data_IF_366311714830
#
_entry.id   IF_366311714830
#
_cell.length_a   1.000
_cell.length_b   1.000
_cell.length_c   1.000
_cell.angle_alpha   90.00
_cell.angle_beta   90.00
_cell.angle_gamma   90.00
#
_symmetry.space_group_name_H-M   'P 1'
#
loop_
_entity.id
_entity.type
_entity.pdbx_description
1 polymer ?
#
# COMPACT_ATOMS: atom_id res chain seq x y z
N UNK A 1 -29.86 -41.29 -14.33
CA UNK A 1 -29.25 -42.62 -13.66
C UNK A 1 -29.66 -43.00 -12.66
N UNK A 2 -29.53 -44.17 -11.85
CA UNK A 2 -30.38 -44.36 -10.41
C UNK A 2 -29.22 -43.86 -9.77
N UNK A 3 -29.80 -43.28 -8.27
CA UNK A 3 -28.61 -43.03 -7.09
C UNK A 3 -27.79 -43.89 -6.75
N UNK A 4 -28.12 -45.40 -6.83
CA UNK A 4 -27.16 -46.56 -6.85
C UNK A 4 -26.17 -46.87 -7.48
N UNK A 5 -26.21 -46.16 -9.25
CA UNK A 5 -25.27 -46.23 -10.04
C UNK A 5 -24.43 -45.41 -9.93
N UNK A 6 -24.56 -43.98 -9.61
CA UNK A 6 -24.23 -42.63 -9.05
C UNK A 6 -23.62 -42.66 -8.01
N UNK A 7 -23.71 -43.58 -6.94
CA UNK A 7 -22.94 -44.06 -6.12
C UNK A 7 -21.81 -44.66 -6.38
N UNK A 8 -22.14 -46.17 -7.08
CA UNK A 8 -20.79 -46.84 -7.18
C UNK A 8 -19.90 -46.26 -8.65
N UNK A 9 -20.32 -45.30 -9.15
CA UNK A 9 -19.06 -44.69 -9.62
C UNK A 9 -18.59 -43.87 -9.80
N UNK A 10 -19.31 -43.16 -8.74
CA UNK A 10 -18.01 -41.78 -7.91
C UNK A 10 -17.55 -42.01 -6.53
N UNK A 11 -17.85 -43.66 -5.89
CA UNK A 11 -17.29 -44.16 -4.48
C UNK A 11 -15.82 -44.04 -4.46
N UNK A 12 -15.05 -44.60 -4.92
CA UNK A 12 -13.67 -44.65 -5.17
C UNK A 12 -13.05 -42.95 -4.93
N UNK A 13 -13.39 -42.20 -5.85
CA UNK A 13 -13.05 -40.93 -5.89
C UNK A 13 -13.54 -40.07 -4.77
N UNK A 14 -14.63 -40.69 -4.29
CA UNK A 14 -15.32 -39.62 -3.01
C UNK A 14 -14.06 -40.21 -2.04
N UNK A 15 -14.00 -41.33 -1.87
CA UNK A 15 -13.20 -42.21 -0.31
C UNK A 15 -11.71 -41.90 -0.52
N UNK A 16 -11.07 -41.77 -1.71
CA UNK A 16 -9.89 -40.90 -2.08
C UNK A 16 -9.78 -39.86 -1.54
N UNK A 17 -10.52 -38.91 -1.77
CA UNK A 17 -10.28 -37.44 -1.02
C UNK A 17 -11.13 -37.62 0.18
N UNK A 18 -11.48 -37.93 0.88
CA UNK A 18 -11.68 -38.36 2.23
C UNK A 18 -10.67 -38.55 2.79
N UNK A 19 -9.54 -39.50 2.11
CA UNK A 19 -8.49 -40.26 2.73
C UNK A 19 -7.54 -38.80 2.72
N UNK A 20 -7.62 -37.83 1.39
CA UNK A 20 -6.74 -36.48 1.89
C UNK A 20 -7.43 -35.44 2.61
N UNK A 21 -8.50 -35.19 3.08
CA UNK A 21 -9.04 -34.52 3.81
C UNK A 21 -8.88 -34.96 5.44
N UNK A 22 -8.03 -36.68 5.33
CA UNK A 22 -8.11 -36.99 6.82
C UNK A 22 -6.69 -36.92 7.36
N UNK A 23 -5.50 -37.05 6.23
CA UNK A 23 -4.45 -36.91 6.29
C UNK A 23 -4.25 -35.57 6.71
N UNK A 24 -2.90 -35.38 7.64
CA UNK A 24 -2.71 -34.13 8.21
C UNK A 24 -1.35 -33.43 7.44
N UNK A 25 -1.21 -34.46 6.00
CA UNK A 25 -0.48 -33.56 5.30
C UNK A 25 -0.50 -32.46 4.05
N UNK A 26 0.06 -31.70 4.66
CA UNK A 26 -0.09 -30.22 3.46
C UNK A 26 -0.34 -30.72 1.96
N UNK A 27 -1.05 -31.15 1.49
CA UNK A 27 -1.48 -31.82 0.05
C UNK A 27 -1.64 -29.49 -0.46
N UNK A 28 -1.06 -29.42 -1.77
CA UNK A 28 -1.08 -28.36 -2.74
C UNK A 28 -2.21 -27.78 -3.02
N UNK A 29 -2.47 -26.52 -2.60
CA UNK A 29 -3.39 -25.61 -3.12
C UNK A 29 -4.30 -25.60 -4.31
N UNK A 30 -3.73 -26.32 -5.38
CA UNK A 30 -4.07 -26.29 -6.88
C UNK A 30 -4.74 -27.37 -6.95
N UNK A 31 -4.26 -28.50 -6.00
CA UNK A 31 -4.73 -29.90 -6.01
C UNK A 31 -6.53 -29.89 -5.76
N UNK A 32 -6.26 -29.16 -4.23
CA UNK A 32 -7.21 -28.88 -3.89
C UNK A 32 -8.79 -28.05 -4.48
N UNK A 33 -8.66 -26.90 -5.27
CA UNK A 33 -9.13 -26.79 -5.72
C UNK A 33 -9.69 -27.27 -6.64
N UNK A 34 -8.61 -27.71 -7.32
CA UNK A 34 -9.00 -29.10 -8.56
C UNK A 34 -9.99 -30.09 -8.07
N UNK A 35 -9.86 -30.74 -7.03
CA UNK A 35 -10.96 -31.22 -6.23
C UNK A 35 -11.96 -30.53 -6.03
N UNK A 36 -12.47 -29.75 -5.65
CA UNK A 36 -13.31 -28.60 -5.43
C UNK A 36 -13.96 -28.35 -6.44
N UNK A 37 -14.04 -28.38 -7.47
CA UNK A 37 -14.74 -28.27 -9.03
C UNK A 37 -15.65 -29.58 -9.67
N UNK A 38 -14.69 -31.28 -9.38
CA UNK A 38 -15.37 -31.98 -9.18
C UNK A 38 -16.22 -32.78 -8.16
N UNK A 39 -16.01 -32.26 -6.75
CA UNK A 39 -16.92 -32.28 -5.55
C UNK A 39 -18.32 -31.55 -5.78
N UNK A 40 -17.77 -30.06 -6.28
CA UNK A 40 -19.31 -29.40 -6.63
C UNK A 40 -20.35 -29.95 -8.00
N UNK A 41 -19.51 -30.24 -9.23
CA UNK A 41 -20.35 -30.93 -10.13
C UNK A 41 -20.79 -32.47 -9.79
N UNK A 42 -20.78 -32.80 -9.00
CA UNK A 42 -21.15 -34.29 -8.70
C UNK A 42 -22.33 -33.60 -7.45
N UNK A 43 -21.96 -32.61 -6.62
CA UNK A 43 -23.09 -32.42 -5.54
C UNK A 43 -24.12 -31.25 -6.64
N UNK A 44 -24.03 -30.65 -7.29
CA UNK A 44 -24.80 -30.09 -8.35
C UNK A 44 -25.92 -31.21 -8.73
N UNK A 45 -25.25 -32.02 -9.57
CA UNK A 45 -25.80 -33.57 -9.81
C UNK A 45 -27.04 -34.20 -9.44
N UNK A 46 -26.08 -34.31 -8.01
CA UNK A 46 -27.08 -34.96 -6.50
C UNK A 46 -27.98 -34.27 -5.84
N UNK A 47 -27.79 -32.76 -6.17
CA UNK A 47 -28.93 -31.78 -5.73
C UNK A 47 -30.15 -31.89 -7.27
N UNK A 48 -30.00 -31.98 -8.25
CA UNK A 48 -30.79 -31.91 -8.94
C UNK A 48 -31.35 -32.77 -9.38
N UNK A 49 -30.87 -34.48 -9.29
CA UNK A 49 -31.28 -35.73 -9.18
C UNK A 49 -32.13 -36.37 -8.03
N UNK A 50 -31.36 -36.27 -7.01
CA UNK A 50 -31.59 -37.23 -5.46
C UNK A 50 -31.60 -35.77 -4.56
N UNK A 51 -32.68 -34.57 -4.51
CA UNK A 51 -33.12 -34.03 -3.95
C UNK A 51 -33.26 -34.41 -2.22
N UNK A 52 -32.61 -34.09 -0.44
CA UNK A 52 -32.65 -34.42 -0.08
C UNK A 52 -31.98 -35.88 0.14
N UNK A 53 -31.46 -36.61 -0.38
CA UNK A 53 -31.11 -37.94 -0.24
C UNK A 53 -29.51 -37.73 0.86
N UNK A 54 -29.46 -39.27 1.69
CA UNK A 54 -28.38 -38.96 1.96
C UNK A 54 -26.80 -38.56 1.35
N UNK A 55 -26.86 -39.24 -0.01
CA UNK A 55 -26.03 -38.53 -1.02
C UNK A 55 -25.51 -37.33 -0.81
N UNK A 56 -26.83 -36.49 -1.29
CA UNK A 56 -26.68 -35.24 -1.51
C UNK A 56 -26.48 -34.40 -0.46
N UNK A 57 -26.45 -34.64 1.32
CA UNK A 57 -25.98 -34.75 2.30
C UNK A 57 -24.47 -34.75 2.66
N UNK A 58 -24.40 -35.75 2.25
CA UNK A 58 -22.61 -36.82 1.97
C UNK A 58 -21.55 -35.60 1.38
N UNK A 59 -22.09 -35.43 0.18
CA UNK A 59 -21.24 -34.77 -0.75
C UNK A 59 -21.46 -32.73 -0.46
N UNK A 60 -22.50 -32.33 0.02
CA UNK A 60 -22.48 -30.91 0.74
C UNK A 60 -21.73 -31.35 2.13
N UNK A 61 -21.48 -32.31 2.38
CA UNK A 61 -20.08 -32.20 3.75
C UNK A 61 -19.22 -32.17 3.33
N UNK A 62 -19.16 -33.04 2.25
CA UNK A 62 -17.62 -33.06 1.75
C UNK A 62 -16.78 -31.57 1.19
N UNK A 63 -17.76 -31.02 0.53
CA UNK A 63 -17.35 -29.97 -0.45
C UNK A 63 -17.14 -28.45 0.94
N UNK A 64 -18.00 -28.66 1.93
CA UNK A 64 -17.93 -27.83 3.27
C UNK A 64 -16.49 -27.99 3.57
N UNK A 65 -16.11 -29.23 4.44
CA UNK A 65 -14.67 -29.23 4.61
C UNK A 65 -13.57 -28.81 3.53
N UNK A 66 -13.87 -29.32 2.27
CA UNK A 66 -12.86 -28.76 1.08
C UNK A 66 -12.77 -27.51 1.25
N UNK A 67 -13.66 -26.79 1.02
CA UNK A 67 -14.11 -25.31 0.96
C UNK A 67 -13.17 -25.05 2.11
N UNK A 68 -13.09 -25.00 3.45
CA UNK A 68 -12.31 -24.86 4.56
C UNK A 68 -11.28 -25.38 4.58
N UNK A 69 -10.66 -26.16 4.55
CA UNK A 69 -9.29 -26.52 3.62
C UNK A 69 -8.52 -25.23 2.80
N UNK A 70 -9.29 -25.46 1.77
CA UNK A 70 -8.41 -24.40 0.83
C UNK A 70 -8.15 -22.76 1.01
N UNK A 71 -9.17 -22.57 1.94
CA UNK A 71 -9.75 -21.17 2.68
C UNK A 71 -8.44 -21.09 3.87
N UNK A 72 -8.21 -21.97 4.37
CA UNK A 72 -7.27 -22.21 5.69
C UNK A 72 -5.92 -22.08 4.82
N UNK A 73 -5.59 -23.01 4.38
CA UNK A 73 -4.07 -23.34 3.69
C UNK A 73 -3.54 -21.90 2.23
N UNK A 74 -4.48 -20.80 2.76
CA UNK A 74 -3.57 -19.65 2.02
C UNK A 74 -2.54 -19.49 3.23
N UNK A 75 -1.26 -19.93 2.23
CA UNK A 75 -0.12 -20.10 3.41
C UNK A 75 0.32 -18.05 2.75
N UNK A 76 0.67 -17.07 3.42
CA UNK A 76 0.68 -15.51 3.57
C UNK A 76 2.66 -16.42 3.52
N UNK A 77 3.22 -16.09 1.91
CA UNK A 77 4.51 -16.60 1.94
C UNK A 77 5.08 -15.91 3.22
N UNK A 78 6.11 -16.72 4.10
CA UNK A 78 7.42 -16.22 4.75
C UNK A 78 8.16 -15.53 4.76
N UNK A 79 8.13 -14.94 2.84
CA UNK A 79 8.94 -13.89 2.55
C UNK A 79 8.56 -12.99 2.10
N UNK A 80 7.24 -12.75 2.55
CA UNK A 80 6.11 -11.81 2.05
C UNK A 80 6.95 -10.37 2.12
N UNK A 81 7.07 -10.25 3.27
CA UNK A 81 7.91 -8.69 3.53
C UNK A 81 9.43 -8.89 2.69
N UNK A 82 10.20 -9.62 2.45
CA UNK A 82 11.30 -9.68 1.62
C UNK A 82 10.84 -9.43 0.59
N UNK A 83 10.05 -9.97 -0.45
CA UNK A 83 10.04 -10.06 -1.37
C UNK A 83 9.16 -8.42 -2.15
N UNK A 84 8.61 -7.77 -1.19
CA UNK A 84 8.10 -6.73 -0.87
C UNK A 84 9.16 -5.63 -1.20
N UNK A 85 10.26 -5.87 -0.23
CA UNK A 85 11.28 -5.05 0.03
C UNK A 85 12.26 -5.15 -1.59
N UNK A 86 12.38 -6.34 -1.47
CA UNK A 86 13.79 -6.27 -2.48
C UNK A 86 12.85 -6.80 -4.20
N UNK A 87 11.83 -6.70 -4.41
CA UNK A 87 11.81 -6.89 -6.06
C UNK A 87 10.16 -5.91 -6.19
N UNK A 88 9.23 -6.18 -5.21
CA UNK A 88 8.26 -5.31 -5.44
C UNK A 88 8.29 -3.97 -5.53
N UNK A 89 8.76 -3.37 -4.43
CA UNK A 89 9.17 -1.78 -4.82
C UNK A 89 9.89 -1.40 -5.35
N UNK A 90 11.29 -1.91 -5.49
CA UNK A 90 12.24 -1.53 -6.68
C UNK A 90 11.53 -1.14 -7.96
N UNK A 91 11.26 -2.45 -8.18
CA UNK A 91 9.87 -2.71 -9.57
C UNK A 91 9.24 -1.94 -9.88
N UNK A 92 8.06 -1.62 -8.99
CA UNK A 92 7.45 -0.40 -8.69
C UNK A 92 8.29 1.34 -9.39
N UNK A 93 9.21 1.70 -8.64
CA UNK A 93 9.75 2.63 -8.78
C UNK A 93 10.66 2.33 -9.81
N UNK A 94 11.35 1.24 -10.62
CA UNK A 94 11.97 1.44 -11.51
C UNK A 94 10.93 2.27 -12.97
N UNK A 95 9.83 1.54 -12.82
CA UNK A 95 8.55 1.50 -13.45
C UNK A 95 7.68 3.11 -13.56
N UNK A 96 7.75 3.80 -12.82
CA UNK A 96 7.40 5.07 -12.55
C UNK A 96 9.08 5.95 -12.50
N UNK A 97 10.18 5.67 -12.99
CA UNK A 97 11.50 6.56 -12.71
C UNK A 97 10.82 8.11 -13.56
N UNK A 98 10.22 7.95 -14.54
CA UNK A 98 10.00 9.17 -15.52
C UNK A 98 8.83 9.95 -14.67
N UNK A 99 8.20 9.92 -14.46
CA UNK A 99 7.57 10.75 -13.34
C UNK A 99 8.31 11.26 -11.88
N UNK A 100 8.95 10.56 -11.48
CA UNK A 100 9.68 11.02 -10.36
C UNK A 100 10.81 11.79 -10.93
N UNK A 101 11.54 11.49 -11.95
CA UNK A 101 12.38 12.66 -12.93
C UNK A 101 11.60 13.52 -12.90
N UNK A 102 10.58 13.80 -13.30
CA UNK A 102 10.00 15.33 -13.42
C UNK A 102 9.82 15.92 -12.45
N UNK A 103 8.98 14.97 -11.30
CA UNK A 103 8.77 15.78 -9.99
C UNK A 103 10.20 16.64 -9.59
N UNK A 104 11.18 15.52 -9.65
CA UNK A 104 12.41 16.01 -9.15
C UNK A 104 13.24 17.23 -9.86
N UNK A 105 13.03 17.28 -11.05
CA UNK A 105 13.60 18.55 -12.02
C UNK A 105 12.77 19.23 -11.39
N UNK A 106 11.35 19.23 -11.42
CA UNK A 106 10.47 20.78 -11.09
C UNK A 106 10.59 21.31 -9.78
N UNK A 107 10.79 20.60 -8.49
CA UNK A 107 11.18 20.61 -7.54
C UNK A 107 12.85 21.41 -7.10
N UNK A 108 13.54 20.92 -7.98
CA UNK A 108 15.02 21.00 -7.78
C UNK A 108 15.18 22.51 -8.77
N UNK A 109 14.71 22.67 -9.72
CA UNK A 109 14.35 23.86 -10.66
C UNK A 109 13.76 25.28 -9.16
N UNK A 110 12.89 24.49 -8.76
CA UNK A 110 12.09 25.98 -7.31
C UNK A 110 12.62 25.59 -6.32
N UNK A 111 13.71 24.76 -5.76
CA UNK A 111 14.90 24.83 -4.94
C UNK A 111 15.68 26.20 -5.17
N UNK A 112 16.06 26.03 -6.83
CA UNK A 112 17.27 26.88 -7.26
C UNK A 112 16.41 27.79 -7.93
N UNK A 113 15.31 28.62 -7.81
CA UNK A 113 14.92 29.81 -7.59
C UNK A 113 14.39 30.39 -6.27
N UNK A 114 14.26 29.41 -6.07
CA UNK A 114 13.82 30.40 -3.75
C UNK A 114 15.71 30.60 -3.61
N UNK A 115 16.44 30.08 -3.68
CA UNK A 115 17.88 29.92 -3.29
C UNK A 115 18.61 31.65 -4.11
N UNK A 116 18.62 31.60 -5.80
CA UNK A 116 18.87 32.82 -5.90
C UNK A 116 18.40 33.77 -5.93
N UNK A 117 16.79 33.88 -5.57
CA UNK A 117 15.95 34.48 -5.23
C UNK A 117 16.54 35.68 -3.79
N UNK A 118 16.58 34.52 -2.99
CA UNK A 118 17.29 35.07 -1.94
C UNK A 118 18.13 35.70 -1.85
N UNK A 119 19.27 34.97 -2.25
CA UNK A 119 20.99 35.68 -2.20
C UNK A 119 20.67 37.11 -3.07
N UNK A 120 19.84 37.55 -3.84
CA UNK A 120 19.68 38.51 -4.54
C UNK A 120 18.73 39.50 -3.43
N UNK A 121 17.66 39.03 -3.08
CA UNK A 121 16.56 40.15 -2.58
C UNK A 121 16.43 39.33 -1.40
N UNK A 122 16.56 40.19 -0.07
CA UNK A 122 16.82 39.44 1.58
C UNK A 122 15.02 40.20 1.50
N UNK A 123 14.69 40.74 0.96
CA UNK A 123 13.01 40.84 1.17
C UNK A 123 12.15 39.89 0.76
N UNK A 124 12.97 39.29 -0.18
CA UNK A 124 12.04 37.76 -0.78
C UNK A 124 12.04 36.25 0.20
N UNK A 125 12.91 36.52 1.53
CA UNK A 125 12.81 35.58 2.49
C UNK A 125 11.58 35.79 3.00
N UNK A 126 11.17 37.39 3.37
CA UNK A 126 9.85 37.94 3.88
C UNK A 126 8.49 37.48 3.49
N UNK A 127 8.58 37.73 1.93
CA UNK A 127 7.51 36.98 1.20
C UNK A 127 7.15 35.71 1.13
N UNK A 128 7.90 35.03 1.12
CA UNK A 128 7.89 33.79 1.05
C UNK A 128 7.83 33.05 2.82
N UNK A 129 8.53 33.11 3.64
CA UNK A 129 8.18 32.68 4.71
C UNK A 129 7.42 33.29 5.93
N UNK A 130 7.19 34.91 5.68
CA UNK A 130 6.52 35.69 5.92
C UNK A 130 7.00 36.15 7.57
N UNK A 131 6.60 37.75 7.65
CA UNK A 131 7.61 38.92 8.77
C UNK A 131 7.51 37.97 10.08
N UNK A 132 6.55 36.97 10.28
CA UNK A 132 6.48 36.29 11.90
C UNK A 132 7.70 35.56 12.21
N UNK A 133 8.00 34.41 10.70
CA UNK A 133 8.88 33.56 11.15
C UNK A 133 10.20 34.26 10.94
N UNK A 134 10.98 35.30 9.69
CA UNK A 134 11.78 35.71 9.85
C UNK A 134 12.28 36.29 11.51
N UNK A 135 11.56 37.63 11.48
CA UNK A 135 11.55 38.13 12.99
C UNK A 135 11.78 37.34 14.12
N UNK A 136 11.11 36.14 13.85
CA UNK A 136 11.37 35.33 15.50
C UNK A 136 12.58 34.65 14.86
N UNK A 137 12.86 34.08 13.96
CA UNK A 137 14.07 33.70 14.14
C UNK A 137 15.42 34.14 14.00
N UNK A 138 15.41 35.68 13.30
CA UNK A 138 16.26 36.86 13.18
C UNK A 138 16.30 36.90 15.06
N UNK A 139 15.69 37.34 16.14
CA UNK A 139 15.58 37.27 17.43
C UNK A 139 16.55 35.77 18.14
N UNK A 140 16.25 34.95 17.35
CA UNK A 140 16.94 33.58 17.82
C UNK A 140 18.24 33.67 17.28
N UNK A 141 19.11 34.42 16.49
CA UNK A 141 20.07 34.47 16.30
C UNK A 141 20.94 35.61 16.62
N UNK A 142 20.43 36.60 16.92
CA UNK A 142 20.71 37.67 18.15
C UNK A 142 21.66 36.40 19.45
N UNK A 143 20.19 35.44 19.99
CA UNK A 143 20.68 35.04 21.58
C UNK A 143 21.59 34.15 21.02
N UNK A 144 21.53 33.49 19.85
CA UNK A 144 23.16 32.74 19.57
C UNK A 144 22.75 31.55 19.35
N UNK A 145 21.29 31.33 19.01
CA UNK A 145 20.97 29.72 19.09
C UNK A 145 19.64 30.07 17.50
N UNK A 146 19.91 30.44 16.35
CA UNK A 146 19.10 30.37 15.04
C UNK A 146 18.03 29.60 15.14
N UNK A 147 18.36 28.32 15.67
CA UNK A 147 17.26 26.74 15.38
C UNK A 147 16.66 26.55 17.08
N UNK A 148 16.13 27.80 17.65
CA UNK A 148 15.62 27.61 18.83
C UNK A 148 14.20 27.21 18.53
N UNK A 149 13.52 27.80 17.37
CA UNK A 149 12.17 26.63 17.16
C UNK A 149 11.85 25.80 16.98
N UNK A 150 13.00 25.16 16.97
CA UNK A 150 12.95 23.25 16.77
C UNK A 150 13.37 22.87 18.19
N UNK A 151 13.93 23.21 19.11
CA UNK A 151 14.24 22.81 20.39
C UNK A 151 13.32 23.15 21.42
N UNK A 152 12.14 24.03 21.88
CA UNK A 152 11.55 24.38 22.43
C UNK A 152 10.34 23.44 22.65
N UNK A 153 9.88 22.45 21.72
CA UNK A 153 8.89 21.68 21.67
C UNK A 153 9.48 20.19 22.09
N UNK A 154 8.77 19.34 22.86
CA UNK A 154 8.98 18.10 23.01
C UNK A 154 9.02 17.45 21.77
N UNK A 155 10.65 16.74 21.74
CA UNK A 155 10.94 16.39 20.51
C UNK A 155 10.08 14.91 19.73
N UNK A 156 9.59 14.19 20.80
CA UNK A 156 8.09 14.07 19.89
C UNK A 156 7.16 14.39 19.15
N UNK A 157 6.26 15.25 20.32
CA UNK A 157 5.33 16.31 19.41
C UNK A 157 5.41 17.18 18.13
N UNK A 158 7.45 17.91 17.73
CA UNK A 158 7.41 17.97 16.32
C UNK A 158 7.71 17.29 15.64
N UNK A 159 8.09 15.47 16.13
CA UNK A 159 8.31 14.35 15.17
C UNK A 159 6.73 14.30 14.53
N UNK A 160 5.39 14.23 15.62
CA UNK A 160 4.30 14.19 14.95
C UNK A 160 3.93 15.09 14.11
N UNK A 161 3.98 16.05 14.40
CA UNK A 161 3.41 17.78 13.85
C UNK A 161 4.30 18.08 12.48
N UNK A 162 5.07 17.48 12.28
CA UNK A 162 6.09 17.45 11.04
C UNK A 162 5.59 16.07 10.55
N UNK A 163 5.20 15.10 10.45
CA UNK A 163 4.92 13.74 10.26
C UNK A 163 3.36 14.03 9.39
N UNK A 164 2.39 14.75 10.21
CA UNK A 164 1.26 14.80 9.93
C UNK A 164 1.25 15.96 9.42
N UNK A 165 1.87 17.32 9.10
CA UNK A 165 1.99 17.85 7.92
C UNK A 165 2.31 17.53 6.66
N UNK A 166 3.61 16.53 6.37
CA UNK A 166 4.19 16.21 5.63
C UNK A 166 2.75 15.20 4.90
N UNK A 167 2.63 14.56 5.82
CA UNK A 167 0.89 13.67 5.34
C UNK A 167 0.27 14.54 4.72
N UNK A 168 -0.29 15.51 5.33
CA UNK A 168 -1.34 16.51 4.70
C UNK A 168 -0.84 17.02 3.35
N UNK A 169 0.14 17.61 3.46
CA UNK A 169 1.01 17.81 1.97
C UNK A 169 0.72 17.14 1.11
N UNK A 170 1.26 16.17 1.29
CA UNK A 170 1.61 14.75 0.44
C UNK A 170 -0.19 14.36 -0.39
N UNK A 171 -1.31 14.62 0.98
CA UNK A 171 -2.68 13.88 -0.02
C UNK A 171 -2.85 15.22 -0.52
N UNK A 172 -2.73 16.08 -0.74
CA UNK A 172 -3.21 17.36 -1.09
C UNK A 172 -2.33 17.34 -2.54
N UNK A 173 -0.92 17.36 -2.70
CA UNK A 173 -0.57 17.32 -4.01
C UNK A 173 -0.99 16.12 -4.81
N UNK A 174 -0.99 14.58 -4.19
CA UNK A 174 -1.79 13.70 -4.31
C UNK A 174 -3.25 14.11 -5.73
N UNK A 175 -4.53 14.79 -4.50
CA UNK A 175 -5.73 15.23 -4.42
C UNK A 175 -5.72 16.22 -5.81
N UNK A 176 -4.71 16.88 -6.03
CA UNK A 176 -4.51 18.10 -7.15
C UNK A 176 -4.24 17.57 -8.34
N UNK A 177 -3.43 16.12 -8.19
CA UNK A 177 -3.24 15.73 -9.09
C UNK A 177 -4.42 15.23 -10.31
N UNK A 178 -5.21 15.48 -9.86
CA UNK A 178 -6.90 15.39 -10.50
C UNK A 178 -6.75 16.87 -11.99
N UNK A 179 -5.97 17.47 -11.64
CA UNK A 179 -6.15 18.92 -12.48
C UNK A 179 -5.34 18.89 -13.51
N UNK A 180 -4.82 17.31 -14.16
CA UNK A 180 -4.13 17.20 -14.75
C UNK A 180 -2.42 17.34 -14.91
N UNK A 181 -2.34 17.09 -13.27
CA UNK A 181 -0.60 17.02 -12.70
C UNK A 181 -0.38 18.58 -12.61
N UNK A 182 -1.06 19.77 -12.82
CA UNK A 182 -0.61 21.00 -13.38
C UNK A 182 -0.76 21.43 -11.89
N UNK A 183 -2.11 21.07 -10.77
CA UNK A 183 -1.69 21.14 -9.51
C UNK A 183 -0.92 20.80 -8.59
N UNK A 184 -0.58 19.61 -8.81
CA UNK A 184 0.64 18.82 -8.34
C UNK A 184 1.97 19.80 -8.46
N UNK A 185 2.23 19.97 -9.64
CA UNK A 185 3.43 20.85 -10.16
C UNK A 185 3.42 22.06 -9.41
N UNK A 186 2.50 22.48 -9.12
CA UNK A 186 2.16 23.63 -8.65
C UNK A 186 2.99 23.98 -6.90
N UNK A 187 2.10 22.57 -6.43
CA UNK A 187 2.67 22.34 -5.17
C UNK A 187 3.89 22.03 -4.96
N UNK A 188 4.51 21.61 -5.54
CA UNK A 188 6.28 21.08 -5.88
C UNK A 188 7.09 22.07 -6.10
N UNK A 189 7.06 23.34 -6.93
CA UNK A 189 6.99 24.18 -6.91
C UNK A 189 6.96 25.09 -6.23
N UNK A 190 6.04 25.87 -5.37
CA UNK A 190 5.99 26.20 -3.96
C UNK A 190 6.78 25.83 -2.84
N UNK A 191 6.41 24.94 -2.68
CA UNK A 191 7.45 23.76 -1.47
C UNK A 191 9.10 23.66 -1.69
N UNK A 192 9.18 23.53 -3.13
CA UNK A 192 10.77 23.92 -3.95
C UNK A 192 11.28 25.37 -3.22
N UNK A 193 10.40 26.02 -3.64
CA UNK A 193 10.74 27.66 -3.59
C UNK A 193 11.25 27.83 -1.83
N UNK A 194 10.08 27.59 -1.30
CA UNK A 194 9.97 28.05 0.28
C UNK A 194 11.51 27.20 0.65
N UNK A 195 11.73 25.75 0.39
CA UNK A 195 12.87 25.12 1.09
C UNK A 195 14.11 25.38 0.35
N UNK A 196 14.30 26.20 -0.97
CA UNK A 196 15.65 27.05 -1.33
C UNK A 196 15.60 28.21 -0.17
N UNK A 197 14.82 29.22 -0.13
CA UNK A 197 14.38 30.24 0.40
C UNK A 197 15.04 29.79 1.99
N UNK A 198 13.87 28.82 2.79
CA UNK A 198 14.59 28.56 4.23
C UNK A 198 16.04 28.26 4.22
N UNK A 199 16.44 27.21 3.53
CA UNK A 199 17.95 26.51 3.38
C UNK A 199 19.07 27.77 3.53
N UNK A 200 18.60 28.55 2.19
CA UNK A 200 19.37 29.83 2.06
C UNK A 200 19.22 31.01 3.11
N UNK A 201 18.13 31.42 3.75
CA UNK A 201 18.20 32.02 5.26
C UNK A 201 18.90 31.76 6.20
N UNK A 202 19.39 31.15 6.69
CA UNK A 202 20.25 29.89 7.67
C UNK A 202 21.68 30.06 6.95
N UNK A 203 22.13 30.19 5.57
CA UNK A 203 23.24 30.38 5.02
C UNK A 203 24.47 31.79 5.53
#
# INVERSE_FOLDING_TARGET
>A
MKEVAFLKLNAEKWKKLEGLLNNSEPVDADIYAGLFLEITDDLSFARTHFPGSKTTQYLNGLAGKLHQEIYSNKRTDKNRLVTFWKTELPTLYANHRNSLLYSFVIFSIAVMIGTVSTLNDTSFVRLILGDGYVNMTEHNIEKGDPLAVYKDARQLQMFFGITLNNIRVSFLCFSAGILLSVGTAFMLFTNGVMLGTFHTFFY
#
